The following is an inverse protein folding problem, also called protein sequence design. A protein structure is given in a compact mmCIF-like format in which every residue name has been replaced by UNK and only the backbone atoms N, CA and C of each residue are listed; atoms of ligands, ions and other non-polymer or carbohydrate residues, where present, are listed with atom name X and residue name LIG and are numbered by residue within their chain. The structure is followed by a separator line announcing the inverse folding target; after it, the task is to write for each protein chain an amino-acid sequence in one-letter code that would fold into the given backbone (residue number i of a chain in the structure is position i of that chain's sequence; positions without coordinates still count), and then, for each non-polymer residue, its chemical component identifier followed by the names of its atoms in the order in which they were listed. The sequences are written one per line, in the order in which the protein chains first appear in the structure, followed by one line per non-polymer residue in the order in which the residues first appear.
data_IF_647284594372
#
_entry.id   IF_647284594372
#
_cell.length_a   1.000
_cell.length_b   1.000
_cell.length_c   1.000
_cell.angle_alpha   90.00
_cell.angle_beta   90.00
_cell.angle_gamma   90.00
#
_symmetry.space_group_name_H-M   'P 1'
#
loop_
_entity.id
_entity.type
_entity.pdbx_description
1 polymer ?
#
# COMPACT_ATOMS: atom_id res chain seq x y z
N UNK A 1 28.58 -5.95 -13.22
CA UNK A 1 27.76 -6.41 -14.08
C UNK A 1 27.53 -7.83 -13.83
N UNK A 2 27.28 -8.37 -13.27
CA UNK A 2 27.05 -9.93 -12.77
C UNK A 2 25.29 -10.20 -13.43
N UNK A 3 25.52 -10.96 -14.19
CA UNK A 3 24.65 -11.64 -14.62
C UNK A 3 23.35 -12.00 -13.11
N UNK A 4 21.86 -11.29 -13.10
CA UNK A 4 21.07 -11.70 -12.46
C UNK A 4 20.43 -13.61 -12.62
N UNK A 5 20.46 -13.63 -11.97
CA UNK A 5 19.85 -14.94 -11.36
C UNK A 5 18.67 -15.29 -12.58
N UNK A 6 18.05 -16.20 -13.53
CA UNK A 6 17.28 -16.46 -14.26
C UNK A 6 15.59 -16.55 -13.38
N UNK A 7 14.85 -15.50 -13.85
CA UNK A 7 13.71 -14.91 -13.14
C UNK A 7 12.91 -16.55 -12.98
N UNK A 8 11.81 -17.17 -12.25
CA UNK A 8 11.54 -17.91 -12.36
C UNK A 8 10.20 -17.43 -12.90
N UNK A 9 9.34 -18.39 -13.69
CA UNK A 9 8.26 -18.22 -14.40
C UNK A 9 6.97 -18.76 -13.51
N UNK A 10 5.64 -18.16 -13.18
CA UNK A 10 5.04 -18.69 -13.14
C UNK A 10 4.34 -19.54 -13.89
N UNK A 11 3.78 -20.65 -13.30
CA UNK A 11 3.17 -22.22 -13.43
C UNK A 11 2.18 -21.87 -14.24
N UNK A 12 1.30 -21.06 -14.09
CA UNK A 12 -0.25 -20.95 -14.77
C UNK A 12 -0.87 -19.63 -13.90
N UNK A 13 -2.15 -19.23 -15.03
CA UNK A 13 -2.57 -18.32 -14.32
C UNK A 13 -3.10 -18.33 -13.14
N UNK A 14 -3.67 -19.26 -12.89
CA UNK A 14 -4.01 -20.14 -11.41
C UNK A 14 -2.82 -19.22 -10.25
N UNK A 15 -2.09 -19.75 -10.81
CA UNK A 15 -0.64 -19.10 -10.40
C UNK A 15 -0.57 -17.42 -9.43
N UNK A 16 -0.67 -16.90 -10.74
CA UNK A 16 -1.19 -15.27 -10.53
C UNK A 16 -2.18 -14.93 -9.69
N UNK A 17 -3.44 -16.00 -9.61
CA UNK A 17 -4.73 -15.30 -9.34
C UNK A 17 -4.02 -15.53 -7.26
N UNK A 18 -3.76 -16.88 -7.27
CA UNK A 18 -3.41 -17.29 -6.18
C UNK A 18 -2.50 -16.13 -5.39
N UNK A 19 -1.44 -15.82 -6.01
CA UNK A 19 -0.45 -15.19 -5.30
C UNK A 19 -0.70 -13.41 -4.88
N UNK A 20 -1.33 -12.86 -6.41
CA UNK A 20 -2.06 -11.97 -6.06
C UNK A 20 -3.32 -12.10 -4.86
N UNK A 21 -4.07 -12.79 -4.93
CA UNK A 21 -5.13 -13.09 -3.89
C UNK A 21 -4.49 -13.15 -2.41
N UNK A 22 -3.33 -13.00 -2.55
CA UNK A 22 -2.77 -13.23 -0.68
C UNK A 22 -1.89 -11.82 -0.42
N UNK A 23 -1.62 -11.09 -1.95
CA UNK A 23 -0.94 -10.06 -1.48
C UNK A 23 -1.86 -9.22 -1.25
N UNK A 24 -2.81 -9.16 -1.70
CA UNK A 24 -4.69 -8.47 -1.49
C UNK A 24 -4.71 -8.76 0.28
N UNK A 25 -4.75 -9.56 0.63
CA UNK A 25 -4.94 -9.84 1.93
C UNK A 25 -3.87 -9.46 2.89
N UNK A 26 -2.47 -9.40 2.76
CA UNK A 26 -1.29 -8.79 3.37
C UNK A 26 -1.31 -6.92 3.39
N UNK A 27 -2.38 -6.04 2.25
CA UNK A 27 -1.83 -5.11 2.15
C UNK A 27 -2.04 -3.78 3.05
N UNK A 28 -1.80 -4.16 4.26
CA UNK A 28 -1.52 -3.10 5.73
C UNK A 28 -0.61 -3.02 6.06
N UNK A 29 -0.43 -1.77 5.85
CA UNK A 29 0.87 -1.06 6.93
C UNK A 29 2.59 -1.13 5.84
N UNK A 30 2.45 -1.05 4.77
CA UNK A 30 3.44 -1.45 3.96
C UNK A 30 3.59 -2.56 2.54
N UNK A 31 3.01 -2.19 1.31
CA UNK A 31 2.36 -2.64 0.53
C UNK A 31 3.38 -3.07 -0.42
N UNK A 32 4.38 -2.06 -0.56
CA UNK A 32 5.67 -2.03 -1.39
C UNK A 32 6.51 -3.35 -0.87
N UNK A 33 6.96 -3.10 0.38
CA UNK A 33 7.58 -4.01 0.78
C UNK A 33 7.34 -5.55 1.20
N UNK A 34 5.83 -5.43 0.87
CA UNK A 34 5.33 -7.18 0.53
C UNK A 34 5.68 -7.77 -0.88
N UNK A 35 4.95 -6.50 -1.53
CA UNK A 35 5.11 -6.86 -2.91
C UNK A 35 6.58 -7.24 -3.39
N UNK A 36 7.32 -6.35 -2.79
CA UNK A 36 8.77 -6.76 -3.08
C UNK A 36 9.44 -8.16 -2.74
N UNK A 37 8.86 -7.72 -1.57
CA UNK A 37 9.59 -9.61 -0.25
C UNK A 37 9.08 -10.79 -1.45
N UNK A 38 7.56 -10.40 -2.20
CA UNK A 38 6.49 -11.76 -2.34
C UNK A 38 6.95 -11.85 -4.15
N UNK A 39 7.33 -10.95 -4.65
CA UNK A 39 7.83 -11.16 -6.10
C UNK A 39 9.21 -11.35 -6.57
N UNK A 40 9.97 -11.03 -5.77
CA UNK A 40 11.76 -10.50 -6.09
C UNK A 40 12.22 -11.71 -5.09
N UNK A 41 11.56 -11.66 -3.59
CA UNK A 41 12.48 -12.28 -2.79
C UNK A 41 11.78 -14.18 -2.31
N UNK A 42 10.76 -14.25 -2.56
CA UNK A 42 9.99 -15.38 -2.39
C UNK A 42 9.47 -16.33 -4.12
N UNK A 43 8.99 -16.06 -4.42
CA UNK A 43 8.70 -16.01 -5.83
C UNK A 43 9.70 -15.83 -7.10
N UNK A 44 10.48 -14.55 -6.65
CA UNK A 44 11.80 -15.08 -7.81
C UNK A 44 11.15 -14.31 -9.48
N UNK A 45 10.03 -14.32 -9.44
CA UNK A 45 9.57 -13.64 -10.63
C UNK A 45 10.44 -12.26 -11.38
N UNK A 46 10.69 -11.36 -10.96
CA UNK A 46 11.34 -10.51 -11.03
C UNK A 46 12.87 -10.06 -10.36
N UNK A 47 13.24 -9.65 -11.13
CA UNK A 47 14.74 -8.83 -10.27
C UNK A 47 14.36 -7.71 -9.49
N UNK A 48 15.40 -7.50 -8.36
CA UNK A 48 14.87 -5.68 -7.97
C UNK A 48 15.21 -4.92 -8.78
N UNK A 49 15.83 -4.43 -9.96
CA UNK A 49 15.32 -3.76 -10.97
C UNK A 49 14.56 -4.01 -12.10
N UNK A 50 14.14 -4.82 -12.16
CA UNK A 50 12.74 -5.14 -13.22
C UNK A 50 11.79 -4.66 -12.34
N UNK A 51 11.28 -5.47 -10.92
CA UNK A 51 10.70 -4.40 -9.76
C UNK A 51 10.58 -3.06 -9.76
N UNK A 52 11.72 -2.25 -9.60
CA UNK A 52 11.79 -1.07 -9.65
C UNK A 52 10.96 -0.01 -10.95
N UNK A 53 11.36 -0.70 -12.46
CA UNK A 53 11.09 0.01 -13.32
C UNK A 53 9.45 -0.58 -13.61
N UNK A 54 9.22 -1.55 -13.64
CA UNK A 54 7.75 -1.45 -13.14
C UNK A 54 6.54 -1.03 -12.15
N UNK A 55 7.85 -1.33 -11.17
CA UNK A 55 6.85 -0.28 -10.31
C UNK A 55 6.94 1.59 -10.38
N UNK A 56 7.58 1.93 -11.07
CA UNK A 56 7.46 2.92 -11.56
C UNK A 56 7.08 3.44 -12.40
N UNK A 57 6.49 2.82 -13.16
CA UNK A 57 5.21 2.61 -14.47
C UNK A 57 3.82 2.79 -14.15
N UNK A 58 4.09 1.33 -12.67
CA UNK A 58 2.51 1.94 -12.28
C UNK A 58 2.48 2.87 -11.11
N UNK A 59 3.53 3.54 -10.48
CA UNK A 59 3.01 4.82 -10.05
C UNK A 59 2.31 6.27 -11.04
N UNK A 60 2.91 5.89 -12.25
CA UNK A 60 2.77 7.01 -13.54
C UNK A 60 1.43 6.68 -13.76
N UNK A 61 0.64 5.29 -13.70
CA UNK A 61 -0.41 5.05 -14.69
C UNK A 61 -1.71 5.46 -13.61
N UNK A 62 -2.61 5.81 -13.89
CA UNK A 62 -3.50 6.22 -12.95
C UNK A 62 -4.13 5.04 -12.32
N UNK A 63 -4.60 4.87 -11.34
CA UNK A 63 -5.45 4.29 -10.11
C UNK A 63 -4.58 3.56 -9.30
N UNK A 64 -4.43 2.32 -8.73
CA UNK A 64 -3.86 1.76 -7.37
C UNK A 64 -3.00 1.03 -8.13
N UNK A 65 -1.37 1.46 -7.92
CA UNK A 65 -0.43 1.30 -7.74
C UNK A 65 -0.14 -0.77 -8.14
N UNK A 66 -0.66 -0.90 -6.94
CA UNK A 66 -0.37 -2.42 -7.14
C UNK A 66 -1.26 -3.35 -8.10
N UNK A 67 -2.41 -2.65 -8.33
CA UNK A 67 -3.65 -3.44 -9.35
C UNK A 67 -2.55 -3.22 -10.87
N UNK A 68 -1.90 -1.99 -10.97
CA UNK A 68 -1.38 -1.98 -12.37
C UNK A 68 -0.30 -2.40 -12.34
N UNK A 69 0.30 -2.53 -11.24
CA UNK A 69 1.28 -3.46 -11.32
C UNK A 69 1.04 -5.42 -11.25
N UNK A 70 0.02 -5.50 -10.80
CA UNK A 70 -0.12 -6.85 -10.92
C UNK A 70 -1.08 -7.72 -12.68
N UNK A 71 -1.58 -6.26 -13.46
CA UNK A 71 -2.03 -6.37 -14.49
C UNK A 71 -0.93 -6.39 -15.13
N UNK A 72 0.26 -5.10 -15.20
CA UNK A 72 1.34 -6.07 -15.95
C UNK A 72 2.34 -7.10 -15.91
N UNK A 73 2.00 -7.38 -14.93
CA UNK A 73 2.76 -9.21 -14.63
C UNK A 73 2.16 -10.08 -15.28
N UNK A 74 0.76 -9.88 -14.85
CA UNK A 74 -0.22 -10.88 -15.57
C UNK A 74 -0.26 -10.66 -17.54
N UNK A 75 0.17 -9.86 -17.56
CA UNK A 75 0.39 -9.31 -19.02
C UNK A 75 1.46 -10.03 -19.67
N UNK A 76 2.59 -9.78 -18.92
CA UNK A 76 4.03 -10.09 -19.14
C UNK A 76 3.77 -11.69 -19.40
N UNK A 77 3.92 -12.48 -18.46
CA UNK A 77 3.56 -14.03 -18.43
C UNK A 77 2.77 -14.92 -19.50
N UNK A 78 0.85 -14.19 -18.96
CA UNK A 78 0.48 -14.72 -20.13
C UNK A 78 -0.89 -14.25 -20.79
N UNK A 79 -0.41 -13.16 -20.83
CA UNK A 79 -0.70 -11.95 -21.90
C UNK A 79 -2.37 -11.44 -21.31
N UNK A 80 -3.31 -11.53 -22.03
CA UNK A 80 -4.56 -10.42 -21.68
C UNK A 80 -5.15 -11.68 -20.71
N UNK A 81 -4.62 -13.03 -20.71
CA UNK A 81 -5.36 -14.11 -19.52
C UNK A 81 -4.68 -14.06 -18.47
N UNK A 82 -3.66 -13.81 -18.36
CA UNK A 82 -2.63 -13.44 -17.02
C UNK A 82 -2.93 -12.09 -16.41
N UNK A 83 -3.02 -11.06 -17.22
CA UNK A 83 -3.58 -9.82 -16.72
C UNK A 83 -4.78 -9.94 -15.84
N UNK A 84 -5.68 -10.48 -17.13
CA UNK A 84 -7.41 -10.70 -15.47
C UNK A 84 -7.54 -11.72 -14.97
N UNK A 85 -6.70 -12.62 -14.55
CA UNK A 85 -6.53 -13.90 -13.32
C UNK A 85 -5.70 -13.05 -12.37
N UNK A 86 -5.08 -12.17 -13.12
CA UNK A 86 -4.33 -11.51 -11.41
C UNK A 86 -4.77 -10.37 -10.86
N UNK A 87 -5.57 -9.66 -11.49
CA UNK A 87 -6.93 -8.61 -10.93
C UNK A 87 -7.98 -9.43 -10.57
N UNK A 88 -8.06 -10.14 -10.74
CA UNK A 88 -9.49 -10.87 -10.72
C UNK A 88 -9.14 -11.27 -9.42
N UNK A 89 -7.54 -12.06 -9.23
CA UNK A 89 -7.45 -12.87 -8.31
C UNK A 89 -6.70 -11.76 -6.80
N UNK A 90 -6.92 -10.21 -6.95
CA UNK A 90 -6.35 -9.41 -6.08
C UNK A 90 -7.97 -8.36 -5.89
N UNK A 91 -8.86 -9.03 -6.99
CA UNK A 91 -10.20 -8.43 -6.27
C UNK A 91 -11.20 -8.66 -5.79
N UNK A 92 -11.12 -10.07 -6.08
CA UNK A 92 -12.38 -11.18 -6.00
C UNK A 92 -12.91 -11.62 -5.13
N UNK A 93 -11.29 -12.14 -3.97
CA UNK A 93 -11.27 -12.93 -2.62
C UNK A 93 -11.86 -11.77 -1.34
N UNK A 94 -10.53 -10.59 -1.74
CA UNK A 94 -10.92 -9.50 -0.67
C UNK A 94 -12.30 -9.14 -1.03
N UNK A 95 -13.12 -9.18 -2.16
CA UNK A 95 -14.69 -8.25 -1.92
C UNK A 95 -15.66 -9.54 -1.18
N UNK A 96 -15.12 -10.91 -1.84
CA UNK A 96 -16.03 -11.94 -0.98
C UNK A 96 -15.62 -11.93 0.48
N UNK A 97 -14.92 -11.66 0.96
CA UNK A 97 -14.53 -11.95 2.55
C UNK A 97 -15.58 -10.40 2.95
N UNK A 98 -15.02 -9.28 2.60
CA UNK A 98 -16.02 -8.06 2.98
C UNK A 98 -17.32 -8.30 3.13
N UNK A 99 -17.72 -8.95 1.81
CA UNK A 99 -19.10 -8.80 1.63
C UNK A 99 -19.97 -10.28 2.59
N UNK A 100 -19.14 -11.03 2.45
CA UNK A 100 -19.50 -11.85 3.73
C UNK A 100 -19.95 -11.14 5.55
N UNK A 101 -18.47 -10.70 5.43
CA UNK A 101 -18.44 -10.22 6.88
C UNK A 101 -19.29 -8.82 6.84
N UNK A 102 -20.04 -8.47 6.04
CA UNK A 102 -20.89 -7.43 5.76
C UNK A 102 -21.99 -8.29 6.29
N UNK A 103 -22.13 -9.05 5.57
CA UNK A 103 -23.97 -10.20 5.91
C UNK A 103 -23.73 -10.61 6.95
N UNK A 104 -22.69 -10.93 7.80
CA UNK A 104 -22.67 -11.05 9.39
C UNK A 104 -22.80 -10.19 9.91
N UNK A 105 -22.26 -9.50 9.83
CA UNK A 105 -22.46 -8.26 10.25
C UNK A 105 -23.66 -7.71 10.73
N UNK A 106 -24.84 -7.47 9.63
CA UNK A 106 -26.11 -7.05 9.09
C UNK A 106 -26.92 -7.98 10.29
N UNK A 107 -26.88 -9.66 10.24
CA UNK A 107 -27.37 -10.92 10.74
C UNK A 107 -26.92 -10.78 12.23
N UNK A 108 -26.01 -10.17 12.89
CA UNK A 108 -25.59 -10.22 14.22
C UNK A 108 -25.15 -9.02 15.13
N UNK A 109 -25.89 -7.76 14.34
CA UNK A 109 -25.51 -6.54 14.78
C UNK A 109 -26.18 -6.33 16.15
N UNK A 110 -27.55 -6.88 16.28
CA UNK A 110 -27.64 -7.00 17.68
C UNK A 110 -27.10 -7.68 19.05
N UNK A 111 -26.21 -8.60 18.04
CA UNK A 111 -24.73 -8.89 19.38
C UNK A 111 -24.02 -8.25 19.97
N UNK A 112 -23.78 -7.64 21.44
CA UNK A 112 -22.76 -6.77 21.61
C UNK A 112 -21.08 -7.18 21.27
N UNK A 113 -21.06 -8.33 21.29
CA UNK A 113 -20.17 -9.12 21.35
C UNK A 113 -19.52 -8.90 19.79
N UNK A 114 -20.30 -8.69 19.14
CA UNK A 114 -19.83 -8.77 17.65
C UNK A 114 -19.66 -7.14 16.75
N UNK A 115 -20.20 -6.53 17.69
CA UNK A 115 -19.84 -4.64 17.69
C UNK A 115 -18.53 -4.82 17.97
N UNK A 116 -18.23 -5.42 19.39
CA UNK A 116 -17.21 -5.66 20.46
C UNK A 116 -15.89 -5.88 19.52
N UNK A 117 -16.21 -6.90 18.80
CA UNK A 117 -14.86 -7.56 17.81
C UNK A 117 -14.29 -6.60 16.70
N UNK A 118 -15.39 -5.80 16.00
CA UNK A 118 -15.58 -5.20 15.04
C UNK A 118 -14.84 -3.74 15.56
N UNK A 119 -14.91 -3.25 16.35
CA UNK A 119 -14.61 -2.24 16.86
C UNK A 119 -12.91 -2.23 17.72
N UNK A 120 -12.71 -3.43 18.23
CA UNK A 120 -11.50 -4.26 18.23
C UNK A 120 -10.62 -4.32 17.34
N UNK A 121 -10.86 -5.03 15.72
CA UNK A 121 -10.38 -5.11 14.99
C UNK A 121 -9.96 -3.15 14.27
N UNK A 122 -11.18 -2.49 14.32
CA UNK A 122 -10.90 -1.28 13.95
C UNK A 122 -9.53 -0.34 14.53
N UNK A 123 -9.32 -1.21 15.96
CA UNK A 123 -8.54 -0.06 16.73
C UNK A 123 -7.15 -0.88 16.38
N UNK A 124 -7.04 -2.30 15.98
CA UNK A 124 -5.87 -3.00 15.65
C UNK A 124 -5.29 -2.51 14.37
N UNK A 125 -6.42 -2.06 13.36
CA UNK A 125 -5.77 -1.80 11.92
C UNK A 125 -5.26 -0.01 12.15
N UNK A 126 -6.09 1.00 13.30
CA UNK A 126 -5.32 1.77 13.26
C UNK A 126 -3.97 1.82 13.86
N UNK A 127 -3.99 1.14 14.94
CA UNK A 127 -2.69 0.81 16.04
C UNK A 127 -1.27 0.32 14.61
N UNK A 128 -1.58 -0.68 13.65
CA UNK A 128 -1.07 -0.95 12.66
C UNK A 128 -0.45 -0.17 11.85
N UNK A 129 -1.31 1.32 11.76
CA UNK A 129 -1.00 2.35 10.40
C UNK A 129 -0.18 3.20 11.31
N UNK A 130 -0.58 3.45 12.46
CA UNK A 130 0.03 4.18 13.73
C UNK A 130 1.47 3.58 14.22
N UNK A 131 1.91 1.85 13.88
CA UNK A 131 3.17 1.58 13.69
C UNK A 131 4.11 1.58 12.14
N UNK A 132 3.22 1.54 11.42
CA UNK A 132 3.94 1.90 10.17
C UNK A 132 4.37 3.52 10.57
N UNK A 133 3.53 4.54 10.37
CA UNK A 133 4.14 5.86 10.87
C UNK A 133 5.33 6.10 11.76
N UNK A 134 5.70 5.39 12.87
CA UNK A 134 6.23 5.41 14.04
C UNK A 134 7.42 4.96 13.41
N UNK A 135 7.34 3.50 12.50
CA UNK A 135 8.56 3.28 11.75
C UNK A 135 9.06 3.88 10.86
N UNK A 136 8.54 5.21 10.14
CA UNK A 136 8.96 5.86 8.73
C UNK A 136 9.59 7.23 9.43
N UNK A 137 9.30 7.51 10.89
CA UNK A 137 10.07 8.98 11.81
C UNK A 137 11.71 9.02 12.17
N UNK A 138 12.11 7.75 12.29
CA UNK A 138 13.78 7.72 12.07
C UNK A 138 13.97 8.43 10.40
N UNK A 139 13.50 8.00 9.34
CA UNK A 139 13.49 8.32 8.34
C UNK A 139 13.42 10.19 7.83
N UNK A 140 12.89 10.66 8.72
CA UNK A 140 12.85 12.15 8.84
C UNK A 140 14.19 12.91 9.21
N UNK A 141 14.81 12.30 10.13
CA UNK A 141 16.14 12.72 10.33
C UNK A 141 17.05 13.02 8.85
N UNK A 142 16.76 12.29 8.41
CA UNK A 142 17.74 12.47 6.84
C UNK A 142 17.07 14.03 5.49
N UNK A 143 15.99 14.47 6.20
CA UNK A 143 15.18 15.26 5.71
C UNK A 143 16.03 16.35 5.77
N UNK A 144 16.13 17.21 4.21
CA UNK A 144 16.91 18.61 4.53
C UNK A 144 16.13 19.15 5.33
N UNK A 145 14.84 19.23 5.51
CA UNK A 145 13.82 20.34 6.51
C UNK A 145 14.95 20.11 7.86
N UNK A 146 15.40 19.46 8.24
CA UNK A 146 16.01 18.62 9.70
C UNK A 146 14.54 18.15 10.46
N UNK A 147 15.00 17.61 11.78
CA UNK A 147 13.99 16.71 12.42
C UNK A 147 13.37 17.77 13.19
N UNK A 148 13.23 18.65 13.15
CA UNK A 148 12.39 19.33 14.44
C UNK A 148 11.54 19.91 13.30
N UNK A 149 11.61 20.62 12.69
CA UNK A 149 10.62 21.31 11.76
C UNK A 149 9.61 20.19 10.88
N UNK A 150 10.02 18.77 10.55
CA UNK A 150 9.35 17.58 10.17
C UNK A 150 8.27 17.43 11.14
N UNK A 151 8.73 17.29 12.27
CA UNK A 151 8.24 17.08 13.87
C UNK A 151 7.26 17.87 13.76
N UNK A 152 7.37 19.51 13.70
CA UNK A 152 6.75 20.43 13.80
C UNK A 152 5.39 20.43 12.99
N UNK A 153 5.66 19.90 11.58
CA UNK A 153 4.87 19.60 10.54
C UNK A 153 3.85 18.58 10.71
N UNK A 154 4.67 17.06 10.97
CA UNK A 154 3.55 16.29 11.43
C UNK A 154 2.05 16.47 13.18
N UNK A 155 2.98 17.43 13.63
CA UNK A 155 2.30 17.75 15.22
C UNK A 155 0.95 18.76 14.39
N UNK A 156 1.37 19.89 13.22
CA UNK A 156 0.28 20.43 13.11
C UNK A 156 -0.57 19.91 12.18
N UNK A 157 -0.32 18.62 11.44
CA UNK A 157 -1.29 17.93 10.60
C UNK A 157 -1.90 17.56 11.48
N UNK A 158 -1.44 16.71 12.24
CA UNK A 158 -2.38 15.72 13.42
C UNK A 158 -3.50 16.97 13.92
N UNK A 159 -2.84 18.11 15.08
CA UNK A 159 -4.00 18.89 15.40
C UNK A 159 -5.50 19.79 14.49
N UNK A 160 -4.43 20.01 13.29
CA UNK A 160 -5.48 19.99 12.07
C UNK A 160 -6.79 19.14 11.99
N UNK A 161 -6.05 17.53 11.65
CA UNK A 161 -7.32 16.90 11.24
C UNK A 161 -7.84 16.04 12.63
N UNK A 162 -7.22 16.02 13.80
CA UNK A 162 -7.58 15.32 14.66
C UNK A 162 -8.95 16.53 16.06
N UNK A 163 -8.03 17.63 15.96
CA UNK A 163 -8.97 18.74 16.58
C UNK A 163 -10.00 19.54 15.93
N UNK A 164 -9.26 20.18 14.91
CA UNK A 164 -9.51 21.30 14.01
C UNK A 164 -10.69 20.75 13.51
N UNK A 165 -10.84 19.09 12.77
CA UNK A 165 -11.67 18.49 12.08
C UNK A 165 -11.64 18.97 10.64
N UNK A 166 -10.60 19.55 10.17
CA UNK A 166 -10.12 20.13 9.02
C UNK A 166 -10.31 19.04 7.55
N UNK A 167 -10.92 18.77 6.65
CA UNK A 167 -11.05 17.82 5.61
C UNK A 167 -9.44 17.70 4.93
N UNK A 168 -9.09 16.64 5.08
CA UNK A 168 -7.50 15.87 4.58
C UNK A 168 -7.22 17.38 3.51
N UNK A 169 -8.13 17.46 2.52
CA UNK A 169 -7.71 17.96 0.90
C UNK A 169 -6.91 19.28 1.75
N UNK A 170 -7.68 19.86 2.54
CA UNK A 170 -7.41 21.56 2.91
C UNK A 170 -6.25 21.25 3.32
N UNK A 171 -6.51 19.89 4.54
CA UNK A 171 -4.51 20.49 5.46
C UNK A 171 -3.83 19.96 4.45
N UNK A 172 -3.93 19.28 3.38
CA UNK A 172 -2.73 18.24 2.33
C UNK A 172 -2.25 19.72 1.10
N UNK A 173 -3.40 20.11 0.67
CA UNK A 173 -3.44 21.75 0.12
C UNK A 173 -2.38 22.24 0.63
N UNK A 174 -2.55 22.97 1.62
CA UNK A 174 -2.09 24.15 2.56
C UNK A 174 -0.88 23.32 3.21
N UNK A 175 -0.93 22.77 4.23
CA UNK A 175 0.57 22.21 4.78
C UNK A 175 1.42 21.67 4.45
N UNK A 176 0.69 20.61 3.55
CA UNK A 176 1.97 19.73 2.47
C UNK A 176 2.21 21.03 1.14
N UNK A 177 1.44 21.65 0.71
CA UNK A 177 2.06 22.60 -0.28
C UNK A 177 3.03 23.66 0.33
N UNK A 178 2.61 24.37 1.52
CA UNK A 178 4.09 24.75 2.42
C UNK A 178 5.38 23.97 2.76
N UNK A 179 5.18 22.97 2.95
CA UNK A 179 6.07 21.84 3.15
C UNK A 179 6.82 21.79 1.98
N UNK A 180 6.27 21.58 0.85
CA UNK A 180 6.83 21.22 -0.22
C UNK A 180 7.33 22.70 -0.95
N UNK A 181 6.94 23.75 -0.76
CA UNK A 181 7.81 24.66 -1.11
C UNK A 181 9.13 24.82 -0.42
N UNK A 182 8.73 25.10 1.20
CA UNK A 182 9.69 25.39 1.90
C UNK A 182 11.42 24.30 1.81
N UNK A 183 10.66 22.73 1.69
CA UNK A 183 11.40 22.10 1.19
C UNK A 183 12.49 22.30 -0.23
N UNK A 184 12.08 22.77 -0.94
CA UNK A 184 12.23 23.08 -2.59
C UNK A 184 13.24 24.16 -2.06
N UNK A 185 13.09 24.99 -1.47
CA UNK A 185 13.79 26.08 -1.14
C UNK A 185 15.00 25.85 -0.42
N UNK A 186 15.06 24.66 0.10
CA UNK A 186 16.28 24.37 1.45
C UNK A 186 17.11 22.93 0.66
N UNK A 187 16.83 22.57 -0.58
CA UNK A 187 17.18 21.77 -1.70
C UNK A 187 18.45 22.52 -2.20
N UNK A 188 20.22 22.42 -1.77
CA UNK A 188 21.33 22.77 -3.09
C UNK A 188 20.71 22.07 -4.20
N UNK A 189 20.85 23.17 -4.90
CA UNK A 189 20.65 22.92 -6.44
C UNK A 189 22.11 22.40 -6.75
#
# INVERSE_FOLDING_TARGET
MQPSPPAAHPQSPRDLFVSFTWLALQGFGGVLAIVQREMVEKKKWLTPEQFLEDWAVAQVMPGPNVINLALMIGDRYFGLRGALAAVAGMLTIPLVVILALAVLYAHYAGNPQVAAALRGMGAVSGGLIAATGIKLVPQLRKHPLGFATCLAFMALVFVSITVLKIPLGWVLLVVGGVACVWTWKRIPA
#
